data_IF_193775662064
#
_entry.id   IF_193775662064
#
_cell.length_a   1.000
_cell.length_b   1.000
_cell.length_c   1.000
_cell.angle_alpha   90.00
_cell.angle_beta   90.00
_cell.angle_gamma   90.00
#
_symmetry.space_group_name_H-M   'P 1'
#
loop_
_entity.id
_entity.type
_entity.pdbx_description
1 polymer ?
#
# COMPACT_ATOMS: atom_id res chain seq x y z
N UNK A 1 -10.19 17.77 3.03
CA UNK A 1 -11.33 17.27 2.37
C UNK A 1 -11.06 15.94 1.79
N UNK A 2 -11.73 15.40 2.22
CA UNK A 2 -11.96 13.56 1.66
C UNK A 2 -12.29 13.60 0.46
N UNK A 3 -11.44 12.52 -0.49
CA UNK A 3 -11.74 12.60 -2.14
C UNK A 3 -12.10 10.62 -2.23
N UNK A 4 -13.70 11.50 -2.94
CA UNK A 4 -14.90 10.61 -3.45
C UNK A 4 -14.54 10.25 -4.90
N UNK A 5 -15.16 9.00 -5.15
CA UNK A 5 -15.58 8.71 -6.66
C UNK A 5 -17.04 8.59 -6.53
N UNK A 6 -17.79 8.49 -7.67
CA UNK A 6 -19.03 8.03 -7.76
C UNK A 6 -19.08 7.01 -8.96
N UNK A 7 -20.08 5.87 -8.43
CA UNK A 7 -20.26 5.27 -9.66
C UNK A 7 -21.85 5.23 -10.08
N UNK A 8 -22.59 5.15 -11.11
CA UNK A 8 -23.69 5.15 -11.47
C UNK A 8 -24.15 3.88 -12.61
N UNK A 9 -24.86 3.26 -12.57
CA UNK A 9 -25.35 2.00 -13.82
C UNK A 9 -27.08 2.19 -13.83
N UNK A 10 -27.20 1.89 -14.98
CA UNK A 10 -28.56 1.46 -15.07
C UNK A 10 -28.49 0.17 -16.17
N UNK A 11 -29.98 -0.68 -16.49
CA UNK A 11 -30.11 -1.57 -17.02
C UNK A 11 -30.34 -1.04 -18.81
N UNK A 12 -29.72 -1.75 -19.88
CA UNK A 12 -29.89 -1.24 -21.44
C UNK A 12 -31.38 -1.36 -21.68
N UNK A 13 -32.64 -1.18 -21.22
CA UNK A 13 -33.70 -1.34 -21.59
C UNK A 13 -34.31 0.02 -21.44
N UNK A 14 -34.52 1.00 -22.53
CA UNK A 14 -35.12 2.04 -22.78
C UNK A 14 -34.58 2.99 -22.97
N UNK A 15 -34.80 4.30 -23.41
CA UNK A 15 -34.58 5.66 -23.88
C UNK A 15 -34.61 6.58 -22.22
N UNK A 16 -35.84 6.37 -21.31
CA UNK A 16 -36.28 6.64 -20.27
C UNK A 16 -35.23 6.41 -18.85
N UNK A 17 -33.95 5.54 -19.75
CA UNK A 17 -33.04 5.38 -18.32
C UNK A 17 -31.96 6.54 -18.56
N UNK A 18 -32.10 7.09 -19.44
CA UNK A 18 -30.60 8.50 -19.23
C UNK A 18 -31.24 9.38 -18.91
N UNK A 19 -32.14 10.00 -18.24
CA UNK A 19 -32.97 10.50 -17.09
C UNK A 19 -32.98 9.78 -16.01
N UNK A 20 -32.58 8.57 -15.88
CA UNK A 20 -32.54 8.35 -14.85
C UNK A 20 -30.60 8.24 -14.21
N UNK A 21 -29.68 7.90 -14.79
CA UNK A 21 -28.23 8.15 -14.80
C UNK A 21 -27.85 9.70 -14.44
N UNK A 22 -28.71 10.27 -15.26
CA UNK A 22 -28.44 11.92 -14.33
C UNK A 22 -28.74 12.31 -13.19
N UNK A 23 -29.81 12.01 -12.80
CA UNK A 23 -30.60 11.97 -11.97
C UNK A 23 -29.62 11.31 -10.58
N UNK A 24 -29.74 9.75 -10.82
CA UNK A 24 -28.49 8.86 -9.72
C UNK A 24 -27.33 9.94 -9.67
N UNK A 25 -26.55 10.40 -10.52
CA UNK A 25 -25.21 11.48 -10.55
C UNK A 25 -25.58 12.73 -9.48
N UNK A 26 -26.61 13.37 -10.08
CA UNK A 26 -26.86 14.65 -9.66
C UNK A 26 -27.15 14.46 -7.83
N UNK A 27 -27.99 13.08 -7.45
CA UNK A 27 -28.24 12.81 -6.14
C UNK A 27 -26.84 12.07 -5.24
N UNK A 28 -25.84 11.58 -5.81
CA UNK A 28 -25.04 10.71 -5.19
C UNK A 28 -23.56 12.28 -5.30
N UNK A 29 -23.99 13.14 -6.70
CA UNK A 29 -22.84 14.72 -6.27
C UNK A 29 -23.43 15.19 -4.96
N UNK A 30 -24.77 15.01 -4.57
CA UNK A 30 -25.11 16.12 -3.42
C UNK A 30 -24.66 15.83 -2.29
N UNK A 31 -25.57 14.27 -2.27
CA UNK A 31 -24.69 13.25 -1.00
C UNK A 31 -22.86 13.02 -0.79
N UNK A 32 -22.51 13.20 -1.49
CA UNK A 32 -21.05 13.43 -1.31
C UNK A 32 -20.69 14.84 -0.69
N UNK A 33 -20.98 15.99 -1.31
CA UNK A 33 -20.67 17.33 -1.20
C UNK A 33 -21.65 17.64 0.27
N UNK A 34 -22.88 17.05 0.41
CA UNK A 34 -22.92 16.78 2.15
C UNK A 34 -22.33 16.09 2.97
N UNK A 35 -21.85 15.23 3.07
CA UNK A 35 -20.26 14.75 3.64
C UNK A 35 -18.93 15.30 3.49
N UNK A 36 -18.92 16.30 3.22
CA UNK A 36 -17.67 17.20 2.92
C UNK A 36 -16.36 16.53 2.03
N UNK A 37 -17.10 15.58 0.83
CA UNK A 37 -16.43 14.69 0.42
C UNK A 37 -16.34 15.64 -1.19
N UNK A 38 -14.83 15.73 -1.62
CA UNK A 38 -14.31 15.89 -3.09
C UNK A 38 -14.61 15.17 -4.20
N UNK A 39 -15.57 15.19 -4.91
CA UNK A 39 -15.86 14.25 -6.14
C UNK A 39 -14.20 14.26 -7.14
N UNK A 40 -13.61 13.37 -7.14
CA UNK A 40 -12.62 13.44 -8.06
C UNK A 40 -13.13 13.08 -9.70
N UNK A 41 -13.67 12.15 -9.50
CA UNK A 41 -14.43 11.28 -10.86
C UNK A 41 -15.42 10.71 -10.75
N UNK A 42 -16.15 10.72 -11.74
CA UNK A 42 -17.73 10.11 -11.44
C UNK A 42 -17.65 9.19 -12.94
N UNK A 43 -18.06 8.13 -12.72
CA UNK A 43 -17.61 6.70 -13.81
C UNK A 43 -19.63 5.79 -14.13
N UNK A 44 -20.10 5.85 -15.18
CA UNK A 44 -21.13 5.32 -15.73
C UNK A 44 -20.96 4.08 -16.17
N UNK A 45 -22.00 3.56 -16.49
CA UNK A 45 -22.28 1.99 -16.98
C UNK A 45 -24.02 2.15 -17.50
N UNK A 46 -23.87 1.95 -19.13
CA UNK A 46 -25.42 1.40 -19.76
C UNK A 46 -25.15 -0.30 -19.86
N UNK A 47 -25.24 -1.36 -18.51
CA UNK A 47 -24.98 -2.46 -18.60
C UNK A 47 -25.45 -3.22 -17.67
N UNK A 48 -26.40 -4.37 -18.02
CA UNK A 48 -26.79 -5.25 -17.33
C UNK A 48 -26.14 -5.96 -15.99
N UNK A 49 -26.15 -5.90 -14.67
CA UNK A 49 -25.30 -6.46 -13.73
C UNK A 49 -24.99 -7.76 -13.35
N UNK A 50 -25.15 -8.36 -14.98
CA UNK A 50 -24.36 -9.97 -15.34
C UNK A 50 -23.31 -9.76 -16.22
N UNK A 51 -23.81 -8.23 -17.01
CA UNK A 51 -22.31 -8.22 -18.07
C UNK A 51 -21.23 -7.75 -18.11
N UNK A 52 -20.62 -8.15 -18.54
CA UNK A 52 -18.87 -8.00 -18.24
C UNK A 52 -18.42 -7.18 -19.05
N UNK A 53 -19.14 -6.90 -20.36
CA UNK A 53 -18.42 -5.37 -20.89
C UNK A 53 -19.25 -4.17 -19.86
N UNK A 54 -18.30 -3.53 -19.16
CA UNK A 54 -18.76 -2.39 -17.93
C UNK A 54 -17.42 -1.49 -18.12
N UNK A 55 -17.54 -0.81 -18.93
CA UNK A 55 -15.91 -0.04 -19.42
C UNK A 55 -15.96 0.94 -18.23
N UNK A 56 -17.24 1.51 -17.62
CA UNK A 56 -17.28 2.58 -16.08
C UNK A 56 -16.41 2.16 -15.06
N UNK A 57 -16.79 0.55 -15.04
CA UNK A 57 -16.37 0.01 -14.01
C UNK A 57 -14.96 -0.01 -14.04
N UNK A 58 -14.74 -0.62 -15.31
CA UNK A 58 -12.98 -1.21 -15.45
C UNK A 58 -12.45 0.55 -15.35
N UNK A 59 -12.92 1.68 -15.61
CA UNK A 59 -12.41 2.65 -15.27
C UNK A 59 -12.26 3.16 -13.68
N UNK A 60 -13.54 3.21 -13.18
CA UNK A 60 -13.19 2.99 -11.48
C UNK A 60 -12.50 2.09 -10.63
N UNK A 61 -12.49 0.44 -11.15
CA UNK A 61 -11.36 -0.43 -11.10
C UNK A 61 -10.37 0.49 -11.02
N UNK A 62 -9.61 1.08 -12.21
CA UNK A 62 -8.26 1.48 -12.35
C UNK A 62 -8.11 2.59 -11.26
N UNK A 63 -9.06 3.69 -11.21
CA UNK A 63 -9.08 5.26 -10.55
C UNK A 63 -8.53 4.60 -9.00
N UNK A 64 -8.91 3.37 -8.72
CA UNK A 64 -9.31 3.23 -7.19
C UNK A 64 -7.69 2.60 -7.15
N UNK A 65 -7.08 2.11 -8.16
CA UNK A 65 -5.78 1.34 -7.64
C UNK A 65 -4.90 2.35 -7.77
N UNK A 66 -4.82 3.55 -8.91
CA UNK A 66 -4.11 3.99 -9.31
C UNK A 66 -3.77 5.22 -8.17
N UNK A 67 -5.31 5.89 -7.81
CA UNK A 67 -5.28 6.97 -6.70
C UNK A 67 -6.02 7.24 -5.46
N UNK A 68 -5.11 7.50 -4.61
CA UNK A 68 -5.94 7.99 -2.99
C UNK A 68 -7.46 7.99 -3.45
N UNK A 69 -8.52 7.26 -3.25
CA UNK A 69 -9.71 7.54 -2.89
C UNK A 69 -10.12 6.98 -1.64
N UNK A 70 -10.99 8.07 -0.71
CA UNK A 70 -11.49 7.79 0.53
C UNK A 70 -12.98 7.08 0.68
N UNK A 71 -13.52 7.40 -0.86
CA UNK A 71 -14.84 6.51 -0.52
C UNK A 71 -15.49 6.54 -2.27
N UNK A 72 -16.10 5.52 -2.27
CA UNK A 72 -17.17 5.25 -3.60
C UNK A 72 -18.58 5.03 -3.14
N UNK A 73 -19.22 6.28 -3.55
CA UNK A 73 -20.29 6.51 -3.82
C UNK A 73 -21.42 5.56 -4.86
N UNK A 74 -22.66 5.08 -4.53
CA UNK A 74 -23.18 4.19 -5.40
C UNK A 74 -24.82 4.50 -4.86
N UNK A 75 -25.74 4.40 -6.14
CA UNK A 75 -26.97 4.62 -5.25
C UNK A 75 -27.53 3.24 -4.51
N UNK A 76 -27.18 2.14 -4.90
CA UNK A 76 -27.84 0.98 -4.29
C UNK A 76 -26.58 -0.33 -4.49
N UNK A 77 -26.32 -1.01 -4.08
CA UNK A 77 -25.95 -2.83 -3.70
C UNK A 77 -26.29 -3.11 -5.49
N UNK A 78 -26.95 -3.15 -6.13
CA UNK A 78 -27.75 -3.22 -7.38
C UNK A 78 -26.60 -3.07 -8.24
N UNK A 79 -26.02 -1.67 -8.17
CA UNK A 79 -25.56 -1.06 -9.24
C UNK A 79 -23.78 -2.04 -9.47
N UNK A 80 -23.19 -2.31 -7.87
CA UNK A 80 -21.88 -2.93 -8.21
C UNK A 80 -21.90 -4.42 -8.58
N UNK A 81 -23.50 -4.91 -8.99
CA UNK A 81 -23.41 -6.27 -9.93
C UNK A 81 -23.82 -7.28 -8.96
N UNK A 82 -23.75 -8.37 -9.29
CA UNK A 82 -23.63 -10.00 -8.68
C UNK A 82 -22.65 -10.56 -8.98
N UNK A 83 -22.07 -11.70 -7.98
CA UNK A 83 -21.70 -12.53 -7.47
C UNK A 83 -19.78 -12.28 -8.01
N UNK A 84 -19.49 -12.49 -8.65
CA UNK A 84 -17.67 -11.84 -9.45
C UNK A 84 -17.55 -10.61 -9.43
N UNK A 85 -18.30 -9.69 -10.21
CA UNK A 85 -18.40 -8.53 -10.31
C UNK A 85 -18.35 -7.78 -8.89
N UNK A 86 -19.45 -8.27 -7.73
CA UNK A 86 -19.36 -7.59 -6.56
C UNK A 86 -18.02 -7.60 -5.57
N UNK A 87 -17.53 -9.35 -6.16
CA UNK A 87 -16.79 -9.63 -5.40
C UNK A 87 -15.47 -8.64 -5.10
N UNK A 88 -14.93 -8.92 -6.55
CA UNK A 88 -14.04 -8.22 -7.15
C UNK A 88 -14.21 -6.63 -6.86
N UNK A 89 -15.08 -6.01 -6.91
CA UNK A 89 -15.13 -4.37 -6.21
C UNK A 89 -15.02 -4.21 -4.77
N UNK A 90 -15.58 -5.56 -3.97
CA UNK A 90 -15.35 -5.60 -2.38
C UNK A 90 -14.20 -5.56 -2.07
N UNK A 91 -13.51 -6.61 -2.76
CA UNK A 91 -12.19 -6.82 -2.73
C UNK A 91 -10.94 -5.82 -2.84
N UNK A 92 -11.31 -5.30 -4.08
CA UNK A 92 -10.33 -3.96 -4.16
C UNK A 92 -10.85 -2.49 -3.09
N UNK A 93 -11.68 -2.46 -2.81
CA UNK A 93 -11.97 -1.25 -1.78
C UNK A 93 -11.40 -1.77 -0.55
N UNK A 94 -11.79 -3.19 0.16
CA UNK A 94 -11.10 -3.51 1.03
C UNK A 94 -9.39 -2.84 1.25
N UNK A 95 -8.81 -3.92 -0.04
CA UNK A 95 -7.78 -3.35 -0.23
C UNK A 95 -6.67 -2.00 -0.21
N UNK A 96 -7.83 -1.47 -1.18
CA UNK A 96 -7.35 0.15 -1.16
C UNK A 96 -8.08 0.89 0.28
N UNK A 97 -8.48 0.59 1.15
CA UNK A 97 -9.21 1.19 2.30
C UNK A 97 -10.13 2.63 1.85
N UNK A 98 -10.84 2.18 0.77
CA UNK A 98 -12.19 2.91 0.65
C UNK A 98 -13.07 2.64 1.30
N UNK A 99 -14.20 3.66 2.19
CA UNK A 99 -15.54 3.44 2.22
C UNK A 99 -16.37 3.20 0.99
N UNK A 100 -17.03 2.40 0.99
CA UNK A 100 -18.49 2.19 0.39
C UNK A 100 -19.33 3.28 0.84
N UNK A 101 -20.25 4.11 -0.14
CA UNK A 101 -21.73 4.78 0.56
C UNK A 101 -22.63 4.28 -0.35
N UNK A 102 -23.78 4.06 0.70
CA UNK A 102 -24.75 4.23 -0.73
C UNK A 102 -25.77 5.19 -0.53
N UNK A 103 -26.51 5.57 -1.76
CA UNK A 103 -27.58 6.47 -1.01
C UNK A 103 -28.78 6.10 -0.13
N UNK A 104 -29.32 4.28 -0.49
CA UNK A 104 -30.28 4.31 0.19
C UNK A 104 -30.35 4.11 1.45
N UNK A 105 -28.94 4.22 2.23
CA UNK A 105 -28.60 4.04 4.07
C UNK A 105 -27.96 5.46 4.21
N UNK A 106 -27.52 6.09 3.51
CA UNK A 106 -26.69 7.90 3.86
C UNK A 106 -25.64 7.18 4.67
N UNK A 107 -24.87 6.42 4.27
CA UNK A 107 -24.19 5.95 5.59
C UNK A 107 -23.09 4.82 4.53
N UNK A 108 -21.69 4.12 5.38
CA UNK A 108 -21.62 3.30 5.03
C UNK A 108 -21.90 2.14 4.76
N UNK A 109 -21.46 1.04 3.72
CA UNK A 109 -22.10 0.08 3.31
C UNK A 109 -21.88 -1.22 4.18
N UNK A 110 -22.75 -1.95 5.06
CA UNK A 110 -22.19 -3.07 5.96
C UNK A 110 -22.27 -4.41 4.85
N UNK A 111 -21.15 -4.85 4.97
CA UNK A 111 -20.95 -6.47 4.08
C UNK A 111 -22.06 -7.23 5.14
N UNK A 112 -22.84 -8.17 3.84
CA UNK A 112 -22.75 -9.31 4.63
C UNK A 112 -22.46 -10.54 5.07
N UNK A 113 -22.75 -11.33 6.31
CA UNK A 113 -21.37 -12.23 6.38
C UNK A 113 -21.66 -13.08 5.40
N UNK A 114 -22.39 -13.57 4.22
CA UNK A 114 -21.58 -14.27 2.81
C UNK A 114 -20.58 -13.35 2.17
N UNK A 115 -20.40 -12.12 2.17
CA UNK A 115 -19.87 -11.16 1.94
C UNK A 115 -18.31 -10.96 2.27
N UNK A 116 -18.12 -11.44 3.43
CA UNK A 116 -17.41 -10.83 4.51
C UNK A 116 -16.43 -12.38 4.41
N UNK A 117 -16.92 -13.65 4.65
CA UNK A 117 -16.25 -14.92 4.47
C UNK A 117 -15.59 -14.96 2.96
N UNK A 118 -16.69 -14.49 2.32
CA UNK A 118 -15.81 -14.68 0.91
C UNK A 118 -14.31 -14.12 0.71
N UNK A 119 -14.85 -12.38 1.46
CA UNK A 119 -13.37 -11.95 0.88
C UNK A 119 -12.12 -12.79 2.08
N UNK A 120 -12.65 -12.63 3.19
CA UNK A 120 -11.76 -13.68 4.44
C UNK A 120 -11.31 -14.83 3.42
N UNK A 121 -11.95 -15.55 2.93
CA UNK A 121 -10.93 -17.03 2.27
C UNK A 121 -10.50 -16.26 1.11
N UNK A 122 -10.93 -15.35 0.56
CA UNK A 122 -9.84 -14.83 -0.43
C UNK A 122 -8.13 -14.48 0.33
N UNK A 123 -8.44 -13.65 1.00
CA UNK A 123 -7.22 -13.45 1.48
C UNK A 123 -6.12 -14.43 1.96
N UNK A 124 -6.85 -15.59 2.68
CA UNK A 124 -6.46 -17.22 2.96
C UNK A 124 -6.10 -17.37 2.07
N UNK A 125 -6.36 -17.68 0.61
CA UNK A 125 -6.02 -17.74 -0.79
C UNK A 125 -4.59 -17.10 -1.35
N UNK A 126 -4.82 -15.78 -0.97
CA UNK A 126 -3.43 -15.09 -1.35
C UNK A 126 -2.55 -15.06 -0.85
N UNK A 127 -2.44 -15.08 0.97
CA UNK A 127 -1.60 -15.54 1.35
C UNK A 127 -0.71 -16.65 1.47
N UNK A 128 -1.97 -18.08 1.13
CA UNK A 128 -1.35 -19.16 0.57
C UNK A 128 -0.09 -19.45 -0.95
N UNK A 129 -0.77 -18.54 -1.82
CA UNK A 129 -0.43 -18.29 -3.06
C UNK A 129 1.07 -17.71 -2.82
N UNK A 130 1.28 -16.44 -2.17
CA UNK A 130 2.62 -15.91 -1.64
C UNK A 130 3.28 -17.02 -0.90
N UNK A 131 3.49 -17.73 -0.18
CA UNK A 131 3.95 -18.95 0.47
C UNK A 131 4.20 -19.47 -0.44
N UNK A 132 3.88 -19.90 -1.32
CA UNK A 132 4.08 -20.96 -2.56
C UNK A 132 4.83 -20.22 -4.03
N UNK A 133 4.99 -19.29 -4.33
CA UNK A 133 5.84 -18.38 -4.81
C UNK A 133 6.88 -18.02 -4.06
N UNK A 134 7.15 -17.67 -3.08
CA UNK A 134 8.56 -17.52 -2.08
C UNK A 134 9.00 -18.76 -1.80
N UNK A 135 8.56 -20.02 -1.60
CA UNK A 135 8.99 -21.42 -2.10
C UNK A 135 9.63 -21.77 -2.94
N UNK A 136 8.90 -21.63 -4.07
CA UNK A 136 9.51 -21.62 -5.71
C UNK A 136 10.63 -20.63 -5.95
N UNK A 137 11.09 -19.29 -5.26
CA UNK A 137 11.96 -18.68 -5.34
C UNK A 137 13.22 -18.92 -4.35
N UNK A 138 12.87 -19.42 -3.65
CA UNK A 138 14.03 -19.92 -2.65
C UNK A 138 14.55 -21.41 -3.19
N UNK A 139 13.73 -23.00 -3.62
CA UNK A 139 14.18 -23.66 -4.56
C UNK A 139 14.97 -23.26 -5.92
N UNK A 140 14.29 -22.45 -6.24
CA UNK A 140 15.23 -21.91 -7.74
C UNK A 140 16.40 -20.98 -7.34
N UNK A 141 16.41 -20.50 -6.26
CA UNK A 141 17.61 -19.58 -5.83
C UNK A 141 18.69 -20.80 -5.38
N UNK A 142 18.69 -21.82 -4.40
CA UNK A 142 19.18 -22.56 -3.71
C UNK A 142 20.20 -23.99 -5.19
N UNK A 143 19.39 -24.22 -6.24
CA UNK A 143 19.72 -24.58 -7.38
C UNK A 143 20.69 -23.58 -8.07
N UNK A 144 20.35 -22.43 -8.18
CA UNK A 144 20.87 -21.63 -8.42
C UNK A 144 22.67 -21.43 -8.02
N UNK A 145 22.99 -21.23 -6.60
CA UNK A 145 23.85 -21.48 -5.72
C UNK A 145 24.42 -22.94 -6.04
N UNK A 146 23.92 -24.01 -5.70
CA UNK A 146 24.79 -24.96 -6.36
C UNK A 146 25.26 -25.41 -7.69
N UNK A 147 25.13 -24.46 -8.59
CA UNK A 147 25.23 -23.84 -9.69
C UNK A 147 26.44 -23.03 -10.14
N UNK A 148 26.76 -22.65 -8.60
CA UNK A 148 27.53 -21.51 -8.72
C UNK A 148 27.24 -20.10 -8.65
N UNK A 149 26.21 -20.02 -8.56
CA UNK A 149 25.69 -18.44 -8.65
C UNK A 149 25.68 -18.11 -7.65
N UNK A 150 26.26 -16.71 -7.11
CA UNK A 150 26.79 -15.86 -5.88
C UNK A 150 25.70 -15.00 -5.60
N UNK A 151 24.68 -15.11 -5.03
CA UNK A 151 23.79 -14.33 -4.64
C UNK A 151 24.42 -12.84 -3.84
N UNK A 152 25.38 -13.40 -3.32
CA UNK A 152 25.88 -12.28 -2.20
C UNK A 152 26.58 -11.02 -3.09
N UNK A 153 26.78 -11.30 -4.83
CA UNK A 153 27.35 -10.27 -5.45
C UNK A 153 26.31 -9.08 -6.01
N UNK A 154 25.14 -9.55 -5.75
CA UNK A 154 23.75 -8.59 -6.07
C UNK A 154 23.48 -7.51 -5.06
N UNK A 155 24.13 -7.49 -4.15
CA UNK A 155 23.60 -7.27 -3.10
C UNK A 155 24.76 -5.68 -3.20
N UNK A 156 23.71 -4.60 -3.39
CA UNK A 156 24.14 -2.85 -3.33
C UNK A 156 24.48 -2.98 -1.90
N UNK A 157 26.08 -2.60 -1.83
CA UNK A 157 26.65 -2.41 -0.22
C UNK A 157 27.43 -3.88 -0.34
N UNK A 158 28.39 -4.71 -1.03
CA UNK A 158 29.55 -4.73 -0.57
C UNK A 158 30.14 -3.74 -0.62
N UNK A 159 30.82 -3.26 0.56
CA UNK A 159 31.41 -2.38 1.09
C UNK A 159 32.03 -1.18 0.01
N UNK A 160 31.55 -0.19 -0.71
CA UNK A 160 31.54 0.26 -1.91
C UNK A 160 32.83 0.67 -2.11
N UNK A 161 32.86 -0.03 -3.34
CA UNK A 161 34.43 0.59 -4.15
C UNK A 161 34.45 2.18 -4.54
N UNK A 162 32.91 2.77 -5.03
CA UNK A 162 32.78 3.65 -4.77
C UNK A 162 31.83 4.40 -3.90
N UNK A 163 31.89 4.01 -2.75
CA UNK A 163 31.37 4.51 -1.82
C UNK A 163 31.57 6.00 -1.27
N UNK A 164 31.50 6.93 -0.32
CA UNK A 164 32.17 7.95 0.73
C UNK A 164 33.03 6.82 1.54
N UNK A 165 33.95 7.13 1.67
CA UNK A 165 35.57 6.32 2.24
C UNK A 165 34.85 6.30 3.92
N UNK A 166 35.19 5.28 4.36
CA UNK A 166 35.11 4.80 5.86
C UNK A 166 35.20 6.18 6.63
N UNK A 167 34.57 6.86 6.84
CA UNK A 167 34.75 8.14 7.80
C UNK A 167 35.88 7.34 9.05
N UNK A 168 37.21 7.64 8.84
CA UNK A 168 38.18 7.61 9.79
C UNK A 168 37.70 8.69 11.22
N UNK A 169 37.69 7.82 11.92
CA UNK A 169 37.40 8.38 13.37
C UNK A 169 38.65 8.04 14.56
N UNK A 170 38.74 8.56 15.61
CA UNK A 170 40.06 8.06 16.51
C UNK A 170 39.29 7.01 17.10
N UNK A 171 39.21 5.80 17.10
CA UNK A 171 38.94 4.22 17.73
C UNK A 171 39.46 4.50 19.52
N UNK A 172 40.68 5.39 19.40
CA UNK A 172 41.80 4.88 21.16
C UNK A 172 40.93 6.28 21.74
N UNK A 173 40.48 7.66 20.84
CA UNK A 173 39.45 8.47 21.52
C UNK A 173 38.12 7.82 21.77
N UNK A 174 37.26 7.21 21.39
CA UNK A 174 36.52 7.20 21.42
C UNK A 174 36.45 6.22 22.88
N UNK A 175 36.89 5.00 22.74
CA UNK A 175 37.26 3.86 24.09
C UNK A 175 37.81 4.99 25.66
N UNK A 176 38.95 5.87 25.19
CA UNK A 176 38.88 6.63 26.57
C UNK A 176 37.90 7.20 26.81
N UNK A 177 37.18 8.26 25.99
CA UNK A 177 36.13 8.98 26.51
C UNK A 177 34.93 7.79 27.35
N UNK A 178 35.06 7.01 26.65
CA UNK A 178 33.90 5.67 26.80
C UNK A 178 34.26 5.18 28.54
N UNK A 179 35.28 5.19 28.72
CA UNK A 179 35.92 4.85 30.19
C UNK A 179 36.23 5.67 30.80
N UNK A 180 35.47 6.79 30.28
CA UNK A 180 35.49 7.94 31.51
C UNK A 180 34.22 8.60 31.88
N UNK A 181 33.15 7.43 31.33
CA UNK A 181 31.54 7.45 31.58
C UNK A 181 30.76 8.16 30.88
N UNK A 182 31.99 8.74 29.46
CA UNK A 182 30.61 9.95 28.63
C UNK A 182 29.73 8.75 27.88
N UNK A 183 28.81 9.20 27.32
CA UNK A 183 27.19 8.82 26.80
C UNK A 183 28.04 8.93 25.24
N UNK A 184 27.65 8.04 24.32
CA UNK A 184 27.88 8.18 22.99
C UNK A 184 27.77 9.29 22.09
N UNK A 185 26.22 10.39 22.59
CA UNK A 185 26.11 11.47 22.38
C UNK A 185 26.77 12.32 22.21
N UNK A 186 27.39 12.70 23.93
CA UNK A 186 28.55 13.40 24.19
C UNK A 186 29.93 13.08 23.41
N UNK A 187 30.47 12.27 23.39
CA UNK A 187 31.55 11.77 22.37
C UNK A 187 31.26 11.80 20.53
N UNK A 188 30.10 11.40 20.37
CA UNK A 188 29.70 11.94 19.33
C UNK A 188 29.78 14.10 19.13
N UNK A 189 29.62 14.83 19.91
CA UNK A 189 29.49 15.99 19.97
C UNK A 189 31.19 16.30 19.94
N UNK A 190 32.12 15.58 20.92
CA UNK A 190 33.16 15.71 21.33
C UNK A 190 33.65 15.99 20.08
N UNK A 191 33.62 14.97 19.48
CA UNK A 191 34.86 14.50 18.19
C UNK A 191 34.10 15.25 16.87
N UNK A 192 33.15 15.75 17.00
CA UNK A 192 32.40 16.56 16.18
C UNK A 192 33.37 18.17 16.04
N UNK A 193 33.54 18.29 17.32
CA UNK A 193 34.05 19.57 17.82
C UNK A 193 35.30 19.57 17.34
N UNK A 194 36.12 18.59 17.37
CA UNK A 194 37.19 18.05 16.95
C UNK A 194 37.85 18.09 15.10
N UNK A 195 36.85 18.28 14.95
CA UNK A 195 36.41 18.02 13.30
C UNK A 195 36.28 16.95 12.24
N UNK A 196 36.17 15.87 13.78
CA UNK A 196 35.55 14.65 12.03
C UNK A 196 33.96 14.17 12.69
N UNK A 197 33.63 14.21 11.04
CA UNK A 197 32.10 14.51 10.90
C UNK A 197 31.27 13.13 10.99
N UNK A 198 31.61 12.37 12.37
CA UNK A 198 30.70 11.03 12.73
C UNK A 198 29.15 11.28 13.43
N UNK A 199 28.30 10.34 12.80
CA UNK A 199 27.01 9.93 13.76
C UNK A 199 27.29 8.93 15.00
N UNK A 200 26.12 9.50 15.89
CA UNK A 200 25.94 8.74 17.26
C UNK A 200 26.06 7.08 16.51
N UNK A 201 25.98 6.57 15.15
CA UNK A 201 25.95 5.34 14.98
C UNK A 201 26.81 4.91 14.41
N UNK A 202 27.72 6.03 14.10
CA UNK A 202 29.12 5.26 13.70
C UNK A 202 30.25 5.39 14.68
N UNK A 203 30.08 5.94 16.06
CA UNK A 203 30.84 6.12 17.10
C UNK A 203 30.43 4.62 17.73
N UNK A 204 29.02 4.26 18.02
CA UNK A 204 28.66 3.55 18.82
C UNK A 204 29.12 1.79 18.09
N UNK A 205 28.97 1.89 16.76
CA UNK A 205 29.24 0.61 16.19
C UNK A 205 31.37 0.91 16.08
N UNK A 206 31.83 1.92 15.70
CA UNK A 206 33.34 1.35 16.07
C UNK A 206 33.85 1.36 17.36
N UNK A 207 33.19 1.74 18.46
CA UNK A 207 33.33 1.06 19.54
C UNK A 207 33.06 -0.47 19.98
N UNK A 208 31.67 -0.65 19.83
CA UNK A 208 31.62 -2.67 19.26
C UNK A 208 32.65 -3.24 18.46
N UNK A 209 32.80 -2.74 17.57
CA UNK A 209 34.20 -3.46 16.81
C UNK A 209 35.33 -3.40 17.69
N UNK A 210 35.34 -2.40 18.45
CA UNK A 210 36.84 -2.68 19.03
C UNK A 210 36.68 -3.44 20.39
N UNK A 211 35.26 -3.63 21.38
CA UNK A 211 34.47 -4.45 22.26
C UNK A 211 35.17 -6.04 21.61
N UNK A 212 34.67 -6.46 20.20
CA UNK A 212 34.67 -7.60 19.47
C UNK A 212 36.41 -8.27 19.66
N UNK A 213 37.06 -7.33 18.71
CA UNK A 213 38.91 -7.82 18.81
C UNK A 213 39.67 -7.81 20.07
N UNK A 214 38.97 -7.23 21.00
CA UNK A 214 39.26 -7.49 22.42
C UNK A 214 38.90 -8.82 22.93
N UNK A 215 38.58 -9.41 21.96
CA UNK A 215 37.37 -10.59 23.25
C UNK A 215 38.59 -12.08 22.33
#
# INVERSE_FOLDING_TARGET
MKRAVIYCRVSTEKEQQQTSLQRQREELLELAKSMDYKTIAVFEDEASGYDVERDGLMDLLECLKDEKVDALFIQDETRIGRGHARIAILHLLEKTNTTLITNSDQGPFVLSDMDAMVLEILAVVEEYQRKIHNAKIKRGMKRAIEQGYRPELNLKNRGNPEGRARLTVPIEEIVSLRNKGMTFDEITTVLNGLGYEASKATIHRRYKEYEKDQA
#
